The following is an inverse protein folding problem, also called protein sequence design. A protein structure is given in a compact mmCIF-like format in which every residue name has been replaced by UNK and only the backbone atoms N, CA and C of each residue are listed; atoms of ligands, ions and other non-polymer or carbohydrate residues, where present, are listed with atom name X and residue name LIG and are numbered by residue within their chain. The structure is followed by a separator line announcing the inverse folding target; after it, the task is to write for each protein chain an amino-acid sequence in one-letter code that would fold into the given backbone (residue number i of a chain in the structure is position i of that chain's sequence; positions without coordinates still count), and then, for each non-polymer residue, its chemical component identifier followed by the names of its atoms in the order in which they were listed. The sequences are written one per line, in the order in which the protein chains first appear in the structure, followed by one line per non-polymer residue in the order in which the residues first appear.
data_IF_730744077062
#
_entry.id   IF_730744077062
#
_cell.length_a   1.000
_cell.length_b   1.000
_cell.length_c   1.000
_cell.angle_alpha   90.00
_cell.angle_beta   90.00
_cell.angle_gamma   90.00
#
_symmetry.space_group_name_H-M   'P 1'
#
loop_
_entity.id
_entity.type
_entity.pdbx_description
1 polymer ?
#
# COMPACT_ATOMS: atom_id res chain seq x y z
N UNK A 1 30.94 -59.17 -25.51
CA UNK A 1 30.23 -59.10 -23.57
C UNK A 1 30.52 -58.12 -22.66
N UNK A 2 32.30 -57.70 -22.47
CA UNK A 2 33.13 -57.29 -21.73
C UNK A 2 33.05 -55.38 -22.11
N UNK A 3 32.62 -54.80 -23.14
CA UNK A 3 32.56 -53.65 -23.44
C UNK A 3 31.33 -53.09 -23.22
N UNK A 4 29.99 -53.80 -23.21
CA UNK A 4 28.65 -53.31 -22.51
C UNK A 4 28.68 -53.26 -21.05
N UNK A 5 29.86 -54.27 -19.88
CA UNK A 5 29.61 -54.21 -18.72
C UNK A 5 30.21 -53.03 -18.36
N UNK A 6 31.29 -52.75 -18.94
CA UNK A 6 32.38 -51.50 -18.56
C UNK A 6 31.73 -50.25 -18.52
N UNK A 7 30.71 -49.82 -20.11
CA UNK A 7 30.14 -48.70 -19.87
C UNK A 7 28.70 -48.51 -19.06
N UNK A 8 28.13 -50.09 -18.46
CA UNK A 8 27.43 -50.20 -17.53
C UNK A 8 27.93 -49.70 -16.13
N UNK A 9 29.09 -50.30 -16.03
CA UNK A 9 29.91 -50.04 -14.18
C UNK A 9 29.84 -48.40 -14.23
N UNK A 10 30.95 -47.61 -16.00
CA UNK A 10 31.49 -46.52 -15.72
C UNK A 10 30.08 -45.60 -15.63
N UNK A 11 29.04 -45.68 -15.95
CA UNK A 11 27.71 -44.91 -15.73
C UNK A 11 27.20 -45.66 -14.15
N UNK A 12 27.08 -46.50 -13.64
CA UNK A 12 26.98 -46.62 -12.21
C UNK A 12 27.31 -45.42 -11.34
N UNK A 13 29.17 -45.53 -11.93
CA UNK A 13 30.34 -44.76 -11.24
C UNK A 13 30.26 -43.91 -10.82
N UNK A 14 29.72 -43.22 -11.89
CA UNK A 14 29.36 -41.52 -12.35
C UNK A 14 27.93 -41.42 -11.67
N UNK A 15 27.19 -42.20 -11.93
CA UNK A 15 25.81 -41.64 -11.36
C UNK A 15 26.04 -41.64 -9.47
N UNK A 16 26.81 -42.90 -8.72
CA UNK A 16 27.52 -42.41 -7.35
C UNK A 16 27.85 -41.63 -7.25
N UNK A 17 28.95 -41.51 -7.72
CA UNK A 17 29.37 -40.03 -7.28
C UNK A 17 28.61 -38.93 -7.64
N UNK A 18 27.35 -38.49 -8.51
CA UNK A 18 26.71 -37.56 -8.57
C UNK A 18 25.72 -37.24 -7.35
N UNK A 19 25.63 -38.71 -6.99
CA UNK A 19 24.58 -38.57 -5.60
C UNK A 19 25.12 -38.52 -4.63
N UNK A 20 26.86 -38.30 -4.67
CA UNK A 20 27.23 -38.41 -3.48
C UNK A 20 28.05 -36.70 -3.69
N UNK A 21 27.85 -36.16 -4.78
CA UNK A 21 27.85 -34.69 -4.93
C UNK A 21 26.93 -34.28 -4.39
N UNK A 22 25.94 -34.28 -4.91
CA UNK A 22 24.48 -33.61 -4.28
C UNK A 22 24.06 -34.01 -2.87
N UNK A 23 24.21 -35.35 -2.54
CA UNK A 23 24.28 -35.61 -0.79
C UNK A 23 25.29 -34.30 -0.40
N UNK A 24 26.80 -34.38 -0.85
CA UNK A 24 27.11 -33.49 0.12
C UNK A 24 27.02 -32.14 0.14
N UNK A 25 25.90 -31.00 -1.20
CA UNK A 25 25.78 -30.39 -1.43
C UNK A 25 24.66 -30.20 -0.89
N UNK A 26 23.32 -30.81 -0.68
CA UNK A 26 22.43 -30.60 0.02
C UNK A 26 22.64 -30.70 1.99
N UNK A 27 24.01 -31.30 2.28
CA UNK A 27 24.22 -31.56 3.76
C UNK A 27 25.00 -29.58 4.33
N UNK A 28 25.93 -29.49 3.34
CA UNK A 28 26.15 -27.80 3.24
C UNK A 28 25.20 -26.72 3.44
N UNK A 29 24.01 -27.19 2.62
CA UNK A 29 23.17 -26.05 2.28
C UNK A 29 21.96 -26.47 3.39
N UNK A 30 21.88 -27.40 4.37
CA UNK A 30 21.27 -27.61 5.15
C UNK A 30 22.56 -27.30 6.62
N UNK A 31 23.42 -27.38 6.52
CA UNK A 31 24.25 -26.29 7.42
C UNK A 31 24.33 -25.06 7.51
N UNK A 32 24.15 -25.01 6.43
CA UNK A 32 24.02 -23.33 5.97
C UNK A 32 22.87 -22.67 6.30
N UNK A 33 21.81 -23.45 5.98
CA UNK A 33 20.35 -23.18 6.18
C UNK A 33 19.98 -22.93 8.40
N UNK A 34 20.87 -24.13 8.58
CA UNK A 34 21.40 -24.19 10.35
C UNK A 34 21.39 -22.82 10.59
N UNK A 35 22.68 -22.59 10.25
CA UNK A 35 23.20 -21.68 10.85
C UNK A 35 22.80 -20.08 10.37
N UNK A 36 22.37 -19.99 9.48
CA UNK A 36 21.15 -19.21 9.15
C UNK A 36 20.10 -18.86 10.09
N UNK A 37 19.03 -20.00 10.88
CA UNK A 37 18.01 -20.00 11.02
C UNK A 37 18.61 -19.93 13.08
N UNK A 38 20.01 -20.17 13.34
CA UNK A 38 20.62 -19.91 14.24
C UNK A 38 20.61 -18.23 14.41
N UNK A 39 20.95 -17.69 13.44
CA UNK A 39 21.77 -16.40 13.25
C UNK A 39 20.33 -15.44 13.44
N UNK A 40 19.22 -15.77 12.59
CA UNK A 40 17.92 -15.07 12.40
C UNK A 40 17.78 -15.05 13.95
N UNK A 41 17.47 -16.50 14.40
CA UNK A 41 16.72 -16.61 15.42
C UNK A 41 17.49 -15.50 17.10
N UNK A 42 18.86 -15.68 16.82
CA UNK A 42 19.57 -15.09 17.86
C UNK A 42 19.79 -13.33 17.61
N UNK A 43 19.29 -13.03 16.37
CA UNK A 43 19.28 -11.49 16.14
C UNK A 43 17.79 -11.44 16.77
N UNK A 44 16.36 -12.15 16.40
CA UNK A 44 15.19 -11.90 16.50
C UNK A 44 14.91 -11.94 18.37
N UNK A 45 15.63 -12.52 19.11
CA UNK A 45 16.02 -12.92 20.43
C UNK A 45 16.48 -11.63 21.09
N UNK A 46 17.79 -11.05 20.43
CA UNK A 46 18.59 -9.98 20.88
C UNK A 46 17.70 -8.66 20.85
N UNK A 47 16.91 -8.34 19.15
CA UNK A 47 16.06 -7.42 19.41
C UNK A 47 14.68 -7.43 20.11
N UNK A 48 14.18 -8.50 20.54
CA UNK A 48 13.44 -8.49 21.41
C UNK A 48 13.86 -7.71 23.13
N UNK A 49 15.19 -8.49 23.49
CA UNK A 49 15.65 -8.15 24.98
C UNK A 49 16.37 -6.72 24.67
N UNK A 50 15.99 -5.84 23.68
CA UNK A 50 16.44 -4.78 23.46
C UNK A 50 14.99 -3.76 23.35
N UNK A 51 14.20 -4.37 22.90
CA UNK A 51 12.86 -3.75 22.82
C UNK A 51 12.13 -3.17 24.02
N UNK A 52 12.44 -3.73 25.34
CA UNK A 52 11.69 -3.48 26.25
C UNK A 52 12.70 -3.07 27.90
N UNK A 53 12.03 -2.35 28.24
CA UNK A 53 12.92 -1.55 29.76
C UNK A 53 12.02 -1.71 30.89
N UNK A 54 11.62 -2.01 31.77
CA UNK A 54 11.68 -2.24 33.15
C UNK A 54 10.07 -2.59 33.59
N UNK A 55 9.69 -3.95 33.79
CA UNK A 55 8.79 -4.26 34.57
C UNK A 55 8.73 -5.39 34.77
N UNK A 56 7.75 -5.75 36.07
CA UNK A 56 8.32 -7.36 36.55
C UNK A 56 7.91 -8.61 35.64
N UNK A 57 7.19 -7.97 35.05
CA UNK A 57 6.54 -8.99 33.44
C UNK A 57 7.68 -9.27 33.05
N UNK A 58 8.50 -8.31 32.36
CA UNK A 58 9.84 -8.37 31.59
C UNK A 58 10.82 -9.40 32.00
N UNK A 59 11.12 -9.45 33.19
CA UNK A 59 12.06 -10.53 34.30
C UNK A 59 11.50 -12.03 34.70
N UNK A 60 10.32 -12.38 34.54
CA UNK A 60 9.77 -13.22 33.84
C UNK A 60 9.77 -14.09 32.67
N UNK A 61 9.63 -13.27 31.88
CA UNK A 61 9.87 -13.57 30.26
C UNK A 61 11.19 -13.86 30.02
N UNK A 62 11.92 -12.66 30.26
CA UNK A 62 13.26 -13.14 30.59
C UNK A 62 14.20 -14.44 30.85
N UNK A 63 13.68 -14.91 32.48
CA UNK A 63 14.00 -16.07 32.84
C UNK A 63 13.62 -17.13 31.88
N UNK A 64 12.19 -16.98 31.30
CA UNK A 64 11.38 -18.27 30.47
C UNK A 64 12.29 -18.66 29.58
N UNK A 65 12.57 -17.30 29.04
CA UNK A 65 13.57 -17.44 27.76
C UNK A 65 15.40 -17.66 28.00
N UNK A 66 15.42 -17.65 29.11
CA UNK A 66 17.06 -18.18 29.54
C UNK A 66 16.97 -19.84 29.86
N UNK A 67 15.77 -20.12 30.52
CA UNK A 67 15.21 -21.56 30.23
C UNK A 67 15.20 -21.87 29.36
N UNK A 68 14.59 -21.29 28.32
CA UNK A 68 14.25 -22.33 26.92
C UNK A 68 15.31 -22.57 26.39
N UNK A 69 16.34 -21.22 26.29
CA UNK A 69 17.67 -20.87 25.78
C UNK A 69 18.50 -22.29 26.15
N UNK A 70 19.07 -22.57 27.60
CA UNK A 70 19.48 -23.65 28.39
C UNK A 70 18.48 -25.21 27.67
N UNK A 71 17.75 -25.09 27.99
CA UNK A 71 16.71 -26.15 27.57
C UNK A 71 17.38 -26.72 25.89
N UNK A 72 17.45 -25.82 25.11
CA UNK A 72 17.56 -25.97 23.81
C UNK A 72 19.14 -26.27 23.78
N UNK A 73 20.36 -25.93 24.31
CA UNK A 73 21.40 -26.32 24.84
C UNK A 73 21.29 -27.81 24.78
N UNK A 74 21.26 -28.40 25.62
CA UNK A 74 20.86 -29.34 26.24
C UNK A 74 20.49 -30.41 25.04
N UNK A 75 19.41 -30.07 23.93
CA UNK A 75 19.03 -31.12 23.34
C UNK A 75 19.92 -30.99 22.20
N UNK A 76 20.91 -32.27 21.88
CA UNK A 76 21.73 -32.35 20.95
C UNK A 76 21.00 -32.70 19.29
N UNK A 77 21.15 -32.08 18.34
CA UNK A 77 20.44 -32.56 17.54
C UNK A 77 20.61 -33.72 16.57
N UNK A 78 21.62 -34.48 17.04
CA UNK A 78 22.01 -35.74 16.22
C UNK A 78 21.48 -36.58 16.74
N UNK A 79 20.81 -36.43 18.01
CA UNK A 79 20.16 -37.71 18.71
C UNK A 79 18.49 -37.40 18.66
N UNK A 80 18.15 -36.61 18.16
CA UNK A 80 17.00 -36.28 17.34
C UNK A 80 16.94 -36.53 15.91
N UNK A 81 17.91 -36.41 15.14
CA UNK A 81 17.74 -37.08 13.51
C UNK A 81 17.98 -38.50 13.68
N UNK A 82 18.88 -38.98 14.69
CA UNK A 82 19.15 -40.25 14.67
C UNK A 82 17.87 -41.37 15.34
N UNK A 83 17.24 -40.97 16.15
CA UNK A 83 15.96 -41.10 16.55
C UNK A 83 14.67 -40.86 15.12
N UNK A 84 14.71 -40.26 14.01
CA UNK A 84 13.98 -39.58 12.85
C UNK A 84 14.02 -40.54 11.94
N UNK A 85 15.63 -40.80 11.66
CA UNK A 85 16.09 -41.73 11.22
C UNK A 85 15.43 -43.38 11.39
N UNK A 86 16.23 -43.95 12.20
CA UNK A 86 15.12 -45.29 13.36
C UNK A 86 14.05 -44.93 12.64
N UNK A 87 13.20 -44.11 12.94
CA UNK A 87 11.73 -43.99 12.79
C UNK A 87 11.45 -44.28 11.43
N UNK A 88 12.40 -43.58 10.90
CA UNK A 88 11.47 -43.47 8.71
C UNK A 88 12.46 -45.00 8.31
N UNK A 89 13.35 -45.51 9.45
CA UNK A 89 14.21 -46.41 8.58
C UNK A 89 12.96 -48.05 8.60
N UNK A 90 12.88 -47.88 10.28
CA UNK A 90 12.68 -49.54 11.06
C UNK A 90 10.67 -49.36 10.88
N UNK A 91 10.11 -48.05 11.23
CA UNK A 91 8.87 -47.97 11.53
C UNK A 91 8.08 -48.16 10.32
N UNK A 92 8.29 -47.12 9.62
CA UNK A 92 7.67 -46.57 8.35
C UNK A 92 7.79 -47.77 7.37
N UNK A 93 6.38 -48.35 7.23
CA UNK A 93 6.17 -49.24 5.85
C UNK A 93 5.53 -48.97 4.78
N UNK A 94 5.46 -48.97 3.57
CA UNK A 94 5.09 -48.16 2.62
C UNK A 94 3.40 -47.71 2.65
N UNK A 95 2.25 -48.51 4.04
CA UNK A 95 1.01 -48.04 3.65
C UNK A 95 1.36 -46.97 4.75
N UNK A 96 2.75 -46.51 5.27
CA UNK A 96 2.33 -45.57 6.31
C UNK A 96 2.40 -43.79 5.12
N UNK A 97 3.37 -44.46 4.36
CA UNK A 97 3.93 -43.25 3.37
C UNK A 97 2.57 -42.93 2.47
N UNK A 98 2.07 -43.77 1.86
CA UNK A 98 0.70 -43.71 0.89
C UNK A 98 -0.05 -42.88 2.21
N UNK A 99 -0.35 -43.38 3.30
CA UNK A 99 -1.24 -43.05 4.26
C UNK A 99 -0.89 -41.42 4.60
N UNK A 100 0.48 -40.68 4.99
CA UNK A 100 0.88 -39.36 4.82
C UNK A 100 1.13 -38.88 3.92
N UNK A 101 1.49 -39.23 2.34
CA UNK A 101 1.49 -38.56 1.11
C UNK A 101 -0.29 -37.90 0.95
N UNK A 102 -1.18 -39.47 0.78
CA UNK A 102 -2.55 -38.99 0.56
C UNK A 102 -3.38 -37.46 1.83
N UNK A 103 -2.73 -37.58 3.32
CA UNK A 103 -3.08 -36.73 4.14
C UNK A 103 -2.89 -35.61 3.27
N UNK A 104 -0.95 -35.09 3.42
CA UNK A 104 -0.61 -33.99 2.87
C UNK A 104 -1.34 -33.47 1.72
N UNK A 105 -1.29 -34.09 0.83
CA UNK A 105 -2.33 -33.96 -0.86
C UNK A 105 -3.47 -33.31 -0.67
N UNK A 106 -4.42 -34.20 0.47
CA UNK A 106 -5.61 -33.72 0.82
C UNK A 106 -5.43 -32.52 1.42
N UNK A 107 -4.61 -32.42 2.55
CA UNK A 107 -4.33 -31.18 3.73
C UNK A 107 -3.59 -29.91 2.75
N UNK A 108 -3.03 -30.38 1.94
CA UNK A 108 -2.56 -28.56 0.76
C UNK A 108 -4.05 -28.71 -0.15
N UNK A 109 -4.80 -29.44 -0.72
CA UNK A 109 -5.86 -29.45 -1.83
C UNK A 109 -7.02 -28.37 -0.81
N UNK A 110 -6.93 -28.88 0.37
CA UNK A 110 -8.17 -28.39 1.66
C UNK A 110 -7.68 -26.91 1.81
N UNK A 111 -6.24 -26.74 2.24
CA UNK A 111 -5.30 -25.48 2.35
C UNK A 111 -5.40 -24.55 1.50
N UNK A 112 -5.31 -24.66 0.32
CA UNK A 112 -5.86 -24.21 -1.09
C UNK A 112 -6.99 -23.58 -1.15
N UNK A 113 -7.98 -24.40 -1.30
CA UNK A 113 -9.52 -24.47 -1.00
C UNK A 113 -9.56 -23.32 -0.08
N UNK A 114 -9.63 -23.53 1.34
CA UNK A 114 -9.72 -22.50 2.08
C UNK A 114 -8.81 -20.96 2.06
N UNK A 115 -7.71 -21.10 1.56
CA UNK A 115 -7.00 -19.98 1.58
C UNK A 115 -7.76 -19.59 0.14
N UNK A 116 -8.10 -19.94 -1.03
CA UNK A 116 -8.73 -19.18 -1.85
C UNK A 116 -9.98 -18.43 -1.39
N UNK A 117 -10.69 -19.29 -0.57
CA UNK A 117 -12.09 -18.66 -0.23
C UNK A 117 -12.16 -18.03 0.81
N UNK A 118 -11.27 -18.08 1.77
CA UNK A 118 -10.88 -17.19 2.60
C UNK A 118 -10.19 -15.58 2.11
N UNK A 119 -9.21 -15.58 1.16
CA UNK A 119 -8.92 -14.31 0.09
C UNK A 119 -9.95 -13.73 -0.22
N UNK A 120 -11.24 -13.82 -0.44
CA UNK A 120 -12.61 -13.27 -1.18
C UNK A 120 -13.49 -12.88 0.37
N UNK A 121 -13.05 -12.65 1.53
CA UNK A 121 -13.99 -12.78 2.50
C UNK A 121 -13.80 -11.03 3.06
N UNK A 122 -13.32 -10.32 2.29
CA UNK A 122 -13.32 -8.57 2.86
C UNK A 122 -14.26 -8.26 1.55
N UNK A 123 -15.81 -8.50 2.00
CA UNK A 123 -16.81 -8.38 1.36
C UNK A 123 -17.42 -7.03 1.79
N UNK A 124 -17.17 -5.71 0.88
CA UNK A 124 -17.81 -4.70 0.74
C UNK A 124 -19.10 -4.54 1.69
N UNK A 125 -19.15 -4.05 2.52
CA UNK A 125 -20.60 -3.93 3.27
C UNK A 125 -21.66 -3.79 2.20
N UNK A 126 -22.91 -4.59 2.59
CA UNK A 126 -24.14 -4.36 1.65
C UNK A 126 -24.76 -2.68 1.14
N UNK A 127 -24.08 -1.89 2.17
CA UNK A 127 -24.47 -0.69 2.80
C UNK A 127 -23.32 0.22 2.81
N UNK A 128 -23.15 1.45 2.55
CA UNK A 128 -22.00 2.14 3.20
C UNK A 128 -22.86 3.54 2.97
N UNK A 129 -21.77 4.16 4.55
CA UNK A 129 -21.71 5.74 4.42
C UNK A 129 -21.49 6.66 3.21
N UNK A 130 -21.78 7.86 3.43
CA UNK A 130 -21.28 8.65 1.79
C UNK A 130 -21.58 10.01 2.55
N UNK A 131 -20.76 10.97 1.88
CA UNK A 131 -21.39 12.48 1.74
C UNK A 131 -21.92 12.79 0.30
N UNK A 132 -23.36 13.00 0.06
CA UNK A 132 -23.60 13.08 -1.09
C UNK A 132 -24.77 14.17 -1.22
N UNK A 133 -24.78 15.00 -2.37
CA UNK A 133 -26.16 16.09 -2.71
C UNK A 133 -27.05 14.97 -3.73
N UNK A 134 -28.29 15.76 -2.94
CA UNK A 134 -29.65 14.83 -3.68
C UNK A 134 -30.01 15.72 -4.77
N UNK A 135 -29.54 17.36 -5.16
CA UNK A 135 -29.92 18.67 -5.08
C UNK A 135 -28.73 19.23 -5.74
N UNK A 136 -29.11 20.20 -6.51
CA UNK A 136 -27.77 21.03 -6.43
C UNK A 136 -27.68 22.33 -5.92
N UNK A 137 -27.95 22.69 -4.96
CA UNK A 137 -28.29 24.06 -4.39
C UNK A 137 -26.68 23.97 -3.14
N UNK A 138 -25.48 23.71 -3.83
CA UNK A 138 -24.14 24.07 -2.68
C UNK A 138 -24.13 23.73 -1.76
N UNK A 139 -24.01 24.07 -0.64
CA UNK A 139 -23.12 23.43 0.43
C UNK A 139 -24.61 23.30 1.40
N UNK A 140 -25.75 23.62 1.09
CA UNK A 140 -26.76 23.30 1.70
C UNK A 140 -27.43 21.92 1.13
N UNK A 141 -27.26 21.44 0.22
CA UNK A 141 -27.57 20.11 0.42
C UNK A 141 -26.97 18.88 0.00
N UNK A 142 -25.51 19.60 1.24
CA UNK A 142 -24.52 18.24 1.61
C UNK A 142 -25.41 17.71 2.44
N UNK A 143 -25.45 15.99 2.61
CA UNK A 143 -26.00 15.57 3.33
C UNK A 143 -24.84 13.83 3.85
N UNK A 144 -24.94 13.78 4.88
CA UNK A 144 -24.40 12.36 5.20
C UNK A 144 -26.00 11.48 4.83
N UNK A 145 -25.59 10.30 3.54
CA UNK A 145 -26.45 9.24 3.49
C UNK A 145 -25.93 7.96 4.20
N UNK A 146 -26.21 6.93 4.91
CA UNK A 146 -25.81 5.56 5.32
C UNK A 146 -26.29 4.49 4.61
N UNK A 147 -27.08 4.98 3.64
CA UNK A 147 -27.58 3.49 2.51
C UNK A 147 -27.33 3.43 1.47
N UNK A 148 -26.09 3.71 1.07
CA UNK A 148 -25.46 4.00 -0.04
C UNK A 148 -24.58 2.46 -0.71
N UNK A 149 -25.50 1.98 -2.04
CA UNK A 149 -24.69 0.59 -2.13
C UNK A 149 -23.20 1.20 -2.73
N UNK A 150 -22.27 0.14 -2.36
CA UNK A 150 -21.10 0.97 -2.65
C UNK A 150 -20.61 -0.15 -4.06
N UNK A 151 -20.08 0.67 -4.49
CA UNK A 151 -19.59 0.70 -5.65
C UNK A 151 -18.28 -0.83 -6.15
N UNK A 152 -19.09 -1.15 -7.37
CA UNK A 152 -18.10 -2.91 -7.40
C UNK A 152 -17.04 -2.47 -9.28
N UNK A 153 -16.43 -3.21 -9.00
CA UNK A 153 -15.22 -3.37 -10.11
C UNK A 153 -16.04 -3.90 -10.84
N UNK A 154 -16.43 -3.25 -12.47
CA UNK A 154 -16.77 -3.05 -13.46
C UNK A 154 -16.20 -3.46 -14.61
N UNK A 155 -15.12 -2.66 -14.54
CA UNK A 155 -13.98 -2.77 -16.05
C UNK A 155 -12.66 -3.52 -15.41
N UNK A 156 -11.66 -4.06 -15.92
CA UNK A 156 -10.81 -5.24 -15.42
C UNK A 156 -9.46 -4.43 -14.89
N UNK A 157 -9.46 -3.12 -15.15
CA UNK A 157 -8.59 -2.48 -14.68
C UNK A 157 -8.44 -1.61 -13.71
N UNK A 158 -9.75 -1.93 -12.77
CA UNK A 158 -10.50 -0.91 -11.48
C UNK A 158 -9.81 -1.59 -10.40
N UNK A 159 -9.60 -0.45 -9.77
CA UNK A 159 -9.15 -1.22 -8.62
C UNK A 159 -10.30 -0.98 -7.27
N UNK A 160 -10.85 -1.82 -6.41
CA UNK A 160 -11.53 -1.20 -5.09
C UNK A 160 -10.85 -0.58 -3.89
N UNK A 161 -11.08 0.48 -3.16
CA UNK A 161 -10.59 0.70 -2.07
C UNK A 161 -11.19 1.53 -1.30
N UNK A 162 -11.12 0.63 0.25
CA UNK A 162 -11.45 0.93 1.85
C UNK A 162 -10.83 2.53 1.71
N UNK A 163 -11.70 3.52 1.82
CA UNK A 163 -11.63 4.77 2.38
C UNK A 163 -11.07 5.00 3.59
N UNK A 164 -9.62 5.26 4.04
CA UNK A 164 -9.56 5.57 5.15
C UNK A 164 -9.37 7.04 5.79
N UNK A 165 -9.35 8.01 4.89
CA UNK A 165 -9.15 9.22 4.86
C UNK A 165 -9.63 9.71 3.50
N UNK A 166 -10.65 11.05 3.83
CA UNK A 166 -10.60 11.60 2.69
C UNK A 166 -10.45 13.79 2.53
N UNK A 167 -10.22 13.89 1.93
CA UNK A 167 -9.62 15.50 1.31
C UNK A 167 -10.89 16.28 1.03
N UNK A 168 -11.33 17.23 1.41
CA UNK A 168 -12.50 18.20 0.74
C UNK A 168 -11.82 18.99 0.48
N UNK A 169 -12.17 19.50 -1.01
CA UNK A 169 -11.82 20.36 -2.19
C UNK A 169 -12.90 21.73 -2.36
N UNK A 170 -12.04 22.74 -1.89
CA UNK A 170 -13.55 24.06 -3.09
C UNK A 170 -14.35 23.46 -4.23
N UNK A 171 -13.64 22.53 -4.87
CA UNK A 171 -14.80 22.15 -5.86
C UNK A 171 -15.71 21.00 -5.67
N UNK A 172 -15.60 20.59 -4.61
CA UNK A 172 -16.69 19.95 -3.82
C UNK A 172 -17.85 21.29 -3.65
N UNK A 173 -17.62 21.72 -3.44
CA UNK A 173 -19.19 22.74 -3.29
C UNK A 173 -19.19 23.14 -4.65
N UNK A 174 -18.48 23.14 -5.51
CA UNK A 174 -18.89 23.62 -7.06
C UNK A 174 -19.36 22.59 -7.47
N UNK A 175 -19.18 21.17 -7.46
CA UNK A 175 -19.58 20.00 -8.02
C UNK A 175 -21.43 19.74 -6.77
N UNK A 176 -21.76 20.44 -5.63
CA UNK A 176 -22.45 20.14 -5.35
C UNK A 176 -23.39 21.37 -5.71
N UNK A 177 -22.83 22.42 -6.61
CA UNK A 177 -23.78 23.79 -7.09
C UNK A 177 -24.19 22.92 -8.67
N UNK A 178 -23.76 22.18 -8.93
CA UNK A 178 -23.97 21.48 -10.51
C UNK A 178 -22.88 21.46 -11.61
N UNK A 179 -21.38 21.90 -10.79
CA UNK A 179 -20.30 22.21 -11.96
C UNK A 179 -19.92 20.61 -12.46
N UNK A 180 -20.27 20.46 -13.81
CA UNK A 180 -19.69 19.11 -14.02
C UNK A 180 -20.96 17.98 -14.28
N UNK A 181 -21.96 18.84 -14.13
CA UNK A 181 -23.29 17.76 -14.31
C UNK A 181 -23.71 17.41 -15.30
N UNK A 182 -22.98 17.79 -16.47
CA UNK A 182 -23.42 17.25 -17.82
C UNK A 182 -23.03 16.65 -18.44
N UNK A 183 -21.20 16.63 -18.38
CA UNK A 183 -20.11 15.30 -18.39
C UNK A 183 -20.55 14.30 -18.02
N UNK A 184 -20.85 14.73 -16.21
CA UNK A 184 -21.47 13.42 -15.21
C UNK A 184 -22.68 12.70 -16.06
N UNK A 185 -23.38 13.33 -15.88
CA UNK A 185 -24.74 12.64 -16.77
C UNK A 185 -24.66 12.17 -18.17
N UNK A 186 -23.45 12.40 -18.68
CA UNK A 186 -22.94 11.76 -20.32
C UNK A 186 -22.04 10.85 -19.92
N UNK A 187 -20.98 10.50 -18.98
CA UNK A 187 -19.89 9.61 -18.74
C UNK A 187 -20.80 8.68 -17.78
N UNK A 188 -21.36 8.32 -16.84
CA UNK A 188 -22.09 7.56 -16.17
C UNK A 188 -23.33 6.66 -17.08
N UNK A 189 -23.51 7.42 -17.57
CA UNK A 189 -24.88 7.15 -18.15
C UNK A 189 -24.94 5.43 -18.54
N UNK A 190 -23.90 4.24 -18.47
CA UNK A 190 -24.10 3.60 -18.70
C UNK A 190 -22.99 2.80 -17.29
N UNK A 191 -22.72 3.55 -16.35
CA UNK A 191 -21.92 2.50 -15.23
C UNK A 191 -23.09 2.41 -13.88
N UNK A 192 -23.36 0.94 -13.61
CA UNK A 192 -24.03 0.49 -13.27
C UNK A 192 -23.80 0.73 -11.51
N UNK A 193 -22.36 1.61 -10.78
CA UNK A 193 -22.46 1.92 -9.95
C UNK A 193 -22.78 3.42 -9.61
N UNK A 194 -23.72 4.01 -10.62
CA UNK A 194 -24.59 5.38 -10.59
C UNK A 194 -25.95 5.00 -10.68
N UNK A 195 -26.83 5.77 -9.71
CA UNK A 195 -28.11 5.47 -10.30
C UNK A 195 -28.80 6.46 -11.37
N UNK A 196 -28.68 6.86 -11.97
CA UNK A 196 -28.89 8.38 -12.48
C UNK A 196 -28.27 9.80 -12.29
N UNK A 197 -28.61 10.57 -12.15
CA UNK A 197 -28.09 11.73 -12.04
C UNK A 197 -27.87 11.75 -10.09
N UNK A 198 -28.64 11.40 -9.15
CA UNK A 198 -28.47 11.56 -7.79
C UNK A 198 -28.43 9.77 -7.09
N UNK A 199 -28.28 9.91 -6.17
CA UNK A 199 -27.31 10.56 -5.29
C UNK A 199 -25.56 11.14 -5.85
N UNK A 200 -25.05 12.49 -5.56
CA UNK A 200 -23.81 12.43 -6.25
C UNK A 200 -22.87 12.43 -5.02
N UNK A 201 -22.28 11.53 -4.98
CA UNK A 201 -20.83 11.19 -3.86
C UNK A 201 -19.92 12.53 -4.18
N UNK A 202 -19.43 13.40 -2.99
CA UNK A 202 -18.38 14.35 -3.22
C UNK A 202 -17.41 13.68 -2.67
N UNK A 203 -16.25 14.47 -2.53
CA UNK A 203 -15.18 14.55 -2.19
C UNK A 203 -13.67 13.89 -3.63
N UNK A 204 -12.72 14.57 -4.16
CA UNK A 204 -12.09 14.59 -4.79
C UNK A 204 -10.86 13.41 -4.30
N UNK A 205 -10.31 13.34 -2.98
CA UNK A 205 -9.10 13.05 -2.51
C UNK A 205 -9.32 11.94 -2.04
N UNK A 206 -8.59 10.80 -1.92
CA UNK A 206 -8.57 9.92 -0.89
C UNK A 206 -7.33 9.15 -0.19
N UNK A 207 -6.98 9.00 0.75
CA UNK A 207 -6.19 7.53 1.22
C UNK A 207 -6.94 6.46 2.02
N UNK A 208 -6.33 5.18 1.39
CA UNK A 208 -6.48 4.26 2.23
C UNK A 208 -6.04 2.51 1.47
N UNK A 209 -7.06 1.60 1.70
CA UNK A 209 -6.35 0.40 1.58
C UNK A 209 -6.89 -0.34 0.38
N UNK A 210 -6.21 -0.84 -0.68
CA UNK A 210 -6.60 -1.76 -1.72
C UNK A 210 -7.52 -3.09 -1.16
N UNK A 211 -8.61 -3.37 -1.24
CA UNK A 211 -9.44 -4.39 -1.17
C UNK A 211 -9.56 -5.45 -2.17
N UNK A 212 -10.25 -4.85 -3.27
CA UNK A 212 -9.80 -5.48 -4.55
C UNK A 212 -9.44 -5.30 -5.70
N UNK A 213 -8.42 -5.64 -6.84
CA UNK A 213 -8.08 -5.73 -8.30
C UNK A 213 -8.65 -6.81 -8.95
N UNK A 214 -9.14 -5.49 -10.47
CA UNK A 214 -9.86 -6.27 -11.57
C UNK A 214 -8.43 -7.19 -12.02
N UNK A 215 -8.97 -7.78 -12.64
CA UNK A 215 -8.54 -8.85 -13.64
C UNK A 215 -7.36 -8.49 -14.46
N UNK A 216 -7.25 -7.27 -15.00
CA UNK A 216 -5.92 -6.65 -16.23
C UNK A 216 -4.90 -5.76 -15.19
N UNK A 217 -5.48 -4.93 -13.52
CA UNK A 217 -4.44 -4.65 -12.84
C UNK A 217 -3.47 -5.15 -13.00
N UNK A 218 -2.41 -4.56 -12.99
CA UNK A 218 -0.78 -4.45 -12.87
C UNK A 218 -0.23 -3.83 -11.77
N UNK A 219 -0.28 -2.44 -11.31
CA UNK A 219 0.47 -1.72 -10.86
C UNK A 219 0.30 -1.48 -9.09
N UNK A 220 -0.98 -1.70 -8.47
CA UNK A 220 -0.65 -2.33 -6.92
C UNK A 220 -1.57 -3.58 -6.90
N UNK A 221 -1.69 -4.03 -5.52
CA UNK A 221 -2.24 -5.29 -5.38
C UNK A 221 -3.21 -4.69 -4.15
N UNK A 222 -3.80 -5.96 -3.41
CA UNK A 222 -4.56 -6.38 -2.34
C UNK A 222 -4.13 -5.93 -1.06
N UNK A 223 -4.52 -5.02 -0.79
CA UNK A 223 -3.78 -4.91 1.05
C UNK A 223 -2.68 -3.67 0.86
N UNK A 224 -2.60 -3.05 0.01
CA UNK A 224 -1.68 -2.04 -0.68
C UNK A 224 -2.03 -0.66 -0.15
N UNK A 225 -1.44 0.28 0.52
CA UNK A 225 -1.90 1.46 1.15
C UNK A 225 -1.35 2.51 -0.25
N UNK A 226 -2.79 2.99 -0.34
CA UNK A 226 -2.85 4.08 -2.05
C UNK A 226 -3.27 5.19 -1.27
N UNK A 227 -2.87 6.20 -2.42
CA UNK A 227 -3.81 7.97 -1.82
C UNK A 227 -3.74 7.73 -3.58
N UNK A 228 -5.43 8.73 -3.89
CA UNK A 228 -5.89 8.91 -5.24
C UNK A 228 -6.36 10.26 -4.74
N UNK A 229 -6.66 10.82 -6.24
CA UNK A 229 -7.23 11.92 -7.05
C UNK A 229 -8.51 11.47 -7.73
N UNK A 230 -9.36 12.16 -8.14
CA UNK A 230 -10.37 11.28 -8.38
C UNK A 230 -11.02 12.68 -9.49
N UNK A 231 -10.89 12.62 -10.82
CA UNK A 231 -11.75 14.09 -11.54
C UNK A 231 -13.27 14.03 -11.13
N UNK A 232 -13.40 15.38 -11.55
CA UNK A 232 -14.39 16.05 -11.02
C UNK A 232 -15.80 15.39 -11.55
N UNK A 233 -16.10 14.26 -12.59
CA UNK A 233 -17.17 13.94 -13.18
C UNK A 233 -16.80 12.10 -12.40
N UNK A 234 -15.99 11.93 -11.79
CA UNK A 234 -16.17 10.70 -11.57
C UNK A 234 -16.96 10.71 -10.04
N UNK A 235 -17.54 9.37 -9.82
CA UNK A 235 -18.14 9.32 -7.94
C UNK A 235 -17.24 9.58 -7.37
N UNK A 236 -17.15 10.32 -6.35
CA UNK A 236 -16.32 11.13 -4.97
C UNK A 236 -15.67 10.12 -3.76
N UNK A 237 -15.02 10.72 -3.49
CA UNK A 237 -14.04 9.52 -2.52
C UNK A 237 -14.80 10.28 -1.09
N UNK A 238 -15.93 10.53 -0.71
CA UNK A 238 -16.28 10.92 0.60
C UNK A 238 -17.12 9.81 0.89
N UNK A 239 -16.48 8.75 0.76
CA UNK A 239 -17.60 7.49 0.77
C UNK A 239 -16.46 6.41 1.82
N UNK A 240 -17.21 5.09 1.64
CA UNK A 240 -16.44 4.47 2.88
C UNK A 240 -15.32 3.32 1.88
N UNK A 241 -15.98 3.39 0.82
CA UNK A 241 -15.24 2.80 -0.46
C UNK A 241 -15.68 3.62 -1.84
N UNK A 242 -14.32 3.86 -2.58
CA UNK A 242 -13.83 4.01 -4.13
C UNK A 242 -13.83 2.82 -5.15
N UNK A 243 -13.99 3.13 -6.36
CA UNK A 243 -13.53 2.34 -7.31
C UNK A 243 -13.40 3.16 -8.42
N UNK A 244 -11.65 3.02 -8.79
CA UNK A 244 -11.11 3.68 -9.41
C UNK A 244 -10.16 3.19 -10.68
N UNK A 245 -10.03 3.17 -12.12
CA UNK A 245 -8.91 2.94 -12.38
C UNK A 245 -7.54 2.89 -11.89
N UNK A 246 -6.62 1.75 -12.15
CA UNK A 246 -5.50 1.76 -11.64
C UNK A 246 -4.65 2.66 -11.78
N UNK A 247 -4.94 3.81 -12.99
CA UNK A 247 -3.70 4.81 -13.32
C UNK A 247 -4.36 6.02 -12.57
N UNK A 248 -5.35 6.20 -11.45
CA UNK A 248 -5.39 7.07 -10.62
C UNK A 248 -4.62 7.15 -9.40
N UNK A 249 -4.31 5.35 -9.40
CA UNK A 249 -3.75 5.26 -7.82
C UNK A 249 -2.51 5.41 -8.07
N UNK A 250 -1.56 5.89 -6.51
CA UNK A 250 -0.57 5.83 -6.69
C UNK A 250 -0.39 5.51 -4.90
N UNK A 251 1.22 4.28 -4.67
CA UNK A 251 1.71 4.16 -3.32
C UNK A 251 1.65 5.37 -2.24
N UNK A 252 1.01 5.58 -1.43
CA UNK A 252 0.56 6.22 -0.06
C UNK A 252 2.22 6.17 0.54
N UNK A 253 2.67 7.64 0.39
CA UNK A 253 4.35 7.56 1.44
C UNK A 253 3.96 7.18 2.67
N UNK A 254 4.52 6.46 3.13
CA UNK A 254 4.98 5.57 3.90
C UNK A 254 4.85 5.92 5.52
N UNK A 255 5.44 7.90 5.36
CA UNK A 255 5.67 8.44 6.93
C UNK A 255 4.66 9.45 7.03
N UNK A 256 3.37 9.26 6.10
CA UNK A 256 2.17 10.41 6.49
C UNK A 256 1.36 9.01 6.78
N UNK A 257 0.31 9.98 7.10
CA UNK A 257 -1.11 9.23 8.38
C UNK A 257 -1.78 9.21 6.60
N UNK A 258 -2.96 8.52 7.05
CA UNK A 258 -4.07 8.45 5.88
C UNK A 258 -4.43 9.81 5.78
N UNK A 259 -4.49 10.77 6.83
CA UNK A 259 -4.88 11.66 7.11
C UNK A 259 -4.37 13.05 5.96
N UNK A 260 -3.16 12.56 6.70
CA UNK A 260 -1.94 13.65 5.78
C UNK A 260 -1.51 13.52 4.29
N UNK A 261 -1.91 12.02 4.26
CA UNK A 261 -2.02 11.37 2.61
C UNK A 261 -3.37 11.86 1.85
N UNK A 262 -4.25 11.89 2.61
CA UNK A 262 -5.86 12.34 1.74
C UNK A 262 -5.78 14.38 1.55
N UNK A 263 -5.01 14.88 2.53
CA UNK A 263 -5.09 16.06 2.02
C UNK A 263 -3.99 16.98 0.41
N UNK A 264 -3.46 15.77 -0.18
CA UNK A 264 -2.24 16.01 -0.96
C UNK A 264 -2.73 16.06 -2.23
N UNK A 265 -3.35 14.60 -2.78
CA UNK A 265 -3.22 14.66 -3.96
C UNK A 265 -3.88 15.37 -5.19
N UNK A 266 -4.73 15.96 -4.68
CA UNK A 266 -5.37 17.09 -5.89
C UNK A 266 -4.43 18.46 -5.83
N UNK A 267 -4.45 18.59 -4.85
CA UNK A 267 -3.53 20.03 -4.80
C UNK A 267 -2.35 19.63 -5.48
N UNK A 268 -1.85 18.55 -5.53
CA UNK A 268 -0.52 17.90 -5.80
C UNK A 268 -0.42 17.94 -7.33
N UNK A 269 -1.82 17.71 -7.92
CA UNK A 269 -1.85 17.22 -9.38
C UNK A 269 -2.33 18.64 -9.91
N UNK A 270 -2.80 19.50 -9.29
CA UNK A 270 -3.25 20.65 -9.44
C UNK A 270 -1.98 21.84 -9.81
N UNK A 271 -0.74 21.86 -8.93
CA UNK A 271 0.45 22.26 -9.01
C UNK A 271 1.37 21.53 -9.65
N UNK A 272 1.24 20.81 -9.96
CA UNK A 272 2.03 19.65 -10.65
C UNK A 272 1.77 20.01 -12.48
N UNK A 273 0.59 20.11 -12.64
CA UNK A 273 -0.60 20.62 -14.38
C UNK A 273 0.05 21.71 -14.48
N UNK A 274 0.49 22.47 -13.16
CA UNK A 274 0.82 24.19 -13.94
C UNK A 274 2.11 24.54 -13.91
N UNK A 275 2.65 23.83 -12.80
CA UNK A 275 4.41 24.34 -12.75
C UNK A 275 4.86 23.24 -13.77
N UNK A 276 4.62 22.11 -14.12
CA UNK A 276 5.56 21.15 -14.75
C UNK A 276 4.68 21.09 -16.55
N UNK A 277 3.53 21.08 -16.71
CA UNK A 277 2.49 20.53 -18.02
C UNK A 277 2.61 22.06 -18.33
N UNK A 278 1.88 23.02 -17.89
CA UNK A 278 1.87 24.42 -18.60
C UNK A 278 2.84 25.21 -18.92
N UNK A 279 3.62 25.19 -17.43
CA UNK A 279 5.04 26.82 -17.35
C UNK A 279 6.31 25.95 -17.80
N UNK A 280 6.36 24.33 -18.10
CA UNK A 280 7.56 23.51 -18.56
C UNK A 280 8.71 23.48 -17.11
N UNK A 281 8.42 24.27 -16.06
CA UNK A 281 9.21 24.50 -14.70
C UNK A 281 9.66 22.66 -14.21
N UNK A 282 10.42 22.25 -13.94
CA UNK A 282 11.16 21.06 -13.51
C UNK A 282 12.39 21.34 -12.38
N UNK A 283 13.39 20.15 -11.78
CA UNK A 283 14.26 19.68 -11.26
C UNK A 283 15.51 20.61 -12.00
N UNK A 284 15.47 20.33 -13.28
CA UNK A 284 16.63 20.73 -14.37
C UNK A 284 16.05 22.31 -15.01
N UNK A 285 14.69 23.15 -14.54
CA UNK A 285 14.87 24.04 -15.93
C UNK A 285 14.26 25.18 -14.59
N UNK A 286 14.40 24.66 -13.42
CA UNK A 286 13.55 25.58 -12.26
C UNK A 286 14.59 26.79 -11.63
N UNK A 287 15.88 26.37 -11.70
CA UNK A 287 17.35 26.42 -10.77
C UNK A 287 17.40 28.30 -11.40
N UNK A 288 17.64 29.08 -10.39
CA UNK A 288 17.60 30.34 -10.43
C UNK A 288 16.47 31.24 -11.04
N UNK A 289 15.12 30.61 -11.49
CA UNK A 289 13.98 31.58 -11.64
C UNK A 289 13.52 32.09 -10.78
N UNK A 290 12.75 33.31 -11.30
CA UNK A 290 11.40 34.02 -9.53
C UNK A 290 10.69 33.18 -10.08
N UNK A 291 9.81 32.99 -9.50
CA UNK A 291 8.44 32.61 -9.48
C UNK A 291 7.43 33.11 -8.75
N UNK A 292 6.16 33.74 -9.44
CA UNK A 292 5.19 34.42 -8.00
C UNK A 292 4.19 33.02 -8.37
N UNK A 293 3.93 33.01 -7.27
CA UNK A 293 2.61 32.18 -6.57
C UNK A 293 1.62 33.03 -5.71
N UNK A 294 0.74 32.94 -6.42
CA UNK A 294 -0.55 33.63 -5.70
C UNK A 294 -1.29 32.84 -4.34
N UNK A 295 -1.80 33.10 -3.30
CA UNK A 295 -2.28 31.99 -2.46
C UNK A 295 -1.15 31.43 -1.97
N UNK A 296 -0.16 31.51 -1.43
CA UNK A 296 1.16 30.08 -1.56
C UNK A 296 0.97 29.38 -0.05
N UNK A 297 -0.01 30.05 0.73
CA UNK A 297 -0.69 29.03 1.75
C UNK A 297 -2.08 27.91 1.57
N UNK A 298 -2.33 28.28 0.32
CA UNK A 298 -3.88 27.50 -0.23
C UNK A 298 -3.20 25.84 -0.44
N UNK A 299 -4.13 25.44 -0.57
CA UNK A 299 -3.72 23.54 -0.70
C UNK A 299 -3.33 23.64 -1.97
N UNK A 300 -3.14 24.31 -3.15
CA UNK A 300 -2.05 24.30 -4.33
C UNK A 300 -1.01 24.75 -3.90
N UNK A 301 -1.47 26.30 -3.16
CA UNK A 301 -0.10 26.98 -2.81
C UNK A 301 1.14 26.23 -2.12
N UNK A 302 0.97 25.56 -1.43
CA UNK A 302 1.90 25.23 -0.73
C UNK A 302 2.46 23.73 -0.86
N UNK A 303 2.28 23.22 -2.12
CA UNK A 303 2.98 22.62 -2.99
C UNK A 303 3.54 23.36 -3.68
N UNK A 304 3.16 24.18 -4.87
CA UNK A 304 3.68 24.63 -5.43
C UNK A 304 5.03 25.62 -4.81
N UNK A 305 4.82 26.40 -3.66
CA UNK A 305 5.85 27.03 -3.36
C UNK A 305 7.06 26.06 -2.87
N UNK A 306 6.67 24.69 -2.11
CA UNK A 306 7.58 23.82 -1.89
C UNK A 306 8.27 22.88 -2.78
N UNK A 307 7.51 22.67 -4.27
CA UNK A 307 8.00 22.61 -5.57
C UNK A 307 9.12 23.22 -6.34
N UNK A 308 8.70 24.57 -6.40
CA UNK A 308 9.24 25.78 -6.84
C UNK A 308 11.29 25.83 -6.32
N UNK A 309 11.22 25.76 -4.84
CA UNK A 309 11.95 26.01 -4.02
C UNK A 309 12.99 24.61 -3.84
N UNK A 310 12.42 23.67 -3.70
CA UNK A 310 13.03 22.01 -4.01
C UNK A 310 13.81 21.80 -5.51
N UNK A 311 13.48 22.78 -6.28
CA UNK A 311 13.99 22.87 -7.71
C UNK A 311 15.03 23.51 -8.09
N UNK A 312 15.19 24.86 -6.52
CA UNK A 312 16.33 25.31 -6.51
C UNK A 312 16.07 27.09 -7.39
N UNK A 313 13.97 27.33 -7.56
CA UNK A 313 13.34 28.66 -7.42
C UNK A 313 13.88 29.67 -6.43
N UNK A 314 13.77 30.85 -7.01
CA UNK A 314 13.02 31.87 -5.45
C UNK A 314 11.83 31.99 -5.83
N UNK A 315 11.05 31.94 -4.28
CA UNK A 315 9.38 32.15 -4.85
C UNK A 315 9.21 33.29 -3.97
N UNK A 316 8.36 34.05 -4.70
CA UNK A 316 7.67 34.99 -4.03
C UNK A 316 5.95 34.78 -4.02
N UNK A 317 5.57 35.17 -2.48
CA UNK A 317 4.20 34.46 -2.70
C UNK A 317 3.57 35.84 -2.12
N UNK A 318 2.03 35.75 -2.32
CA UNK A 318 1.00 36.68 -2.03
C UNK A 318 0.20 35.87 -0.44
N UNK A 319 0.06 36.43 0.24
CA UNK A 319 -0.62 35.55 1.78
C UNK A 319 -1.61 37.06 2.44
N UNK A 320 -2.55 36.41 3.22
CA UNK A 320 -2.38 37.10 4.39
C UNK A 320 -1.90 37.35 5.11
N UNK A 321 -1.37 38.69 5.93
CA UNK A 321 -0.28 38.93 7.43
C UNK A 321 -0.64 37.68 7.98
N UNK A 322 -1.45 36.96 8.56
CA UNK A 322 -1.66 35.91 9.71
C UNK A 322 -0.75 34.66 8.96
N UNK A 323 -1.02 34.54 8.02
CA UNK A 323 -0.32 33.67 7.48
C UNK A 323 1.23 33.52 6.84
N UNK A 324 1.70 34.74 6.47
CA UNK A 324 3.01 34.99 6.21
C UNK A 324 4.31 34.27 6.84
N UNK A 325 4.08 33.48 8.32
CA UNK A 325 5.21 32.74 9.18
C UNK A 325 5.27 31.30 8.40
N UNK A 326 3.82 31.29 8.11
CA UNK A 326 3.89 30.03 7.35
C UNK A 326 4.84 29.26 6.43
N UNK A 327 4.13 30.62 5.21
CA UNK A 327 4.57 30.90 3.76
C UNK A 327 6.23 31.11 3.79
N UNK A 328 7.08 31.48 5.05
CA UNK A 328 8.57 31.51 4.78
C UNK A 328 8.84 30.28 5.29
N UNK A 329 7.92 29.55 6.21
CA UNK A 329 8.62 28.02 6.55
C UNK A 329 8.60 27.04 5.56
N UNK A 330 7.62 27.51 4.52
CA UNK A 330 7.17 26.08 3.66
C UNK A 330 8.82 26.91 2.46
N UNK A 331 9.45 27.53 2.39
CA UNK A 331 10.25 28.21 1.68
C UNK A 331 10.33 29.54 0.71
N UNK A 332 8.65 30.01 1.25
CA UNK A 332 8.98 31.43 0.32
C UNK A 332 9.70 32.16 0.35
N UNK A 333 10.66 32.84 -0.10
CA UNK A 333 12.18 33.67 0.02
C UNK A 333 10.77 35.42 0.21
N UNK A 334 10.45 35.69 -0.72
CA UNK A 334 9.59 37.14 -0.39
C UNK A 334 7.82 36.89 -0.35
N UNK A 335 7.47 37.52 0.81
CA UNK A 335 6.25 37.67 0.90
C UNK A 335 5.15 38.85 1.24
N UNK A 336 4.45 38.78 0.26
CA UNK A 336 3.29 40.17 -0.04
C UNK A 336 2.06 39.57 0.55
N UNK A 337 1.95 40.55 1.48
CA UNK A 337 0.69 40.77 2.22
C UNK A 337 -0.49 41.82 1.30
N UNK A 338 -1.76 41.10 1.38
CA UNK A 338 -2.75 41.81 0.61
C UNK A 338 -3.79 42.39 2.20
N UNK A 339 -3.43 42.55 3.11
CA UNK A 339 -4.50 42.67 4.37
C UNK A 339 -3.90 43.98 4.56
N UNK A 340 -3.18 44.45 4.02
CA UNK A 340 -2.52 45.63 5.17
C UNK A 340 -1.88 46.74 4.32
N UNK A 341 -1.62 46.31 2.84
CA UNK A 341 -0.92 47.61 1.79
C UNK A 341 -1.55 47.40 0.50
N UNK A 342 -1.11 48.65 -0.51
CA UNK A 342 -1.96 48.80 -1.68
C UNK A 342 -0.87 47.20 -2.18
N UNK A 343 -1.40 46.44 -3.25
CA UNK A 343 -1.04 45.48 -3.58
C UNK A 343 0.12 45.76 -4.76
N UNK A 344 0.08 47.04 -5.55
CA UNK A 344 0.78 47.51 -6.74
C UNK A 344 2.49 48.17 -6.65
N UNK A 345 2.20 48.37 -5.01
CA UNK A 345 3.09 49.43 -4.85
C UNK A 345 4.55 48.08 -3.60
N UNK A 346 4.49 47.28 -3.65
CA UNK A 346 5.34 46.16 -3.25
C UNK A 346 5.79 44.97 -3.83
#
# INVERSE_FOLDING_TARGET
MDHLLFLAQERTDSAWLALHSAGSQVTSSLSSLKDGARTALQQSLGAVESRWVSGELTQRVRLWLAQLREALRAVKPSLIYDRIIIFFVHEVTRPHLFFGGACFFLGSVVGVAVGVRLRSSLVAPQRMRAVVVNAYRGIEAIGVVEDVVPPRIVEPHQVLVQVKAAGIDYLDIKVAQGYGRVLRQQLNKYNPNTAGEFPVVLGRDCSGVVVAVGRDVSRVEQGEEVWLAVPFYHSGTLSEYAVVSEDLVAPKPSQLSYEGAAALPYSIMSAWDALVTQAGLGPDSTAGKRVLVHAGVSGVGVVAVQLVRAWGGSVTTTVSTRAAPLAQLLGAEDVITYDNTNFDTE
#
